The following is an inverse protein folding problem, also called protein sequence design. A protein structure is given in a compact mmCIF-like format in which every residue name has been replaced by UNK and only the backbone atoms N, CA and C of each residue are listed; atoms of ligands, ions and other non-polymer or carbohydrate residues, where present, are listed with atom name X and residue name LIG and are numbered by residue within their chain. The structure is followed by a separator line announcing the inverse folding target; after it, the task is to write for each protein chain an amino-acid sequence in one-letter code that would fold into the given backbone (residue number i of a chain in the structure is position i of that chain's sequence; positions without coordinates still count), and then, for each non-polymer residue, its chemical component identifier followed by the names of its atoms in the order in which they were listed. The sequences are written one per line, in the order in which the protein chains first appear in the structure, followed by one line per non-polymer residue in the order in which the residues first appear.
data_IF_939152727280
#
_entry.id   IF_939152727280
#
_cell.length_a   1.000
_cell.length_b   1.000
_cell.length_c   1.000
_cell.angle_alpha   90.00
_cell.angle_beta   90.00
_cell.angle_gamma   90.00
#
_symmetry.space_group_name_H-M   'P 1'
#
loop_
_entity.id
_entity.type
_entity.pdbx_description
1 polymer ?
#
# COMPACT_ATOMS: atom_id res chain seq x y z
N UNK A 1 4.94 7.08 -26.37
CA UNK A 1 5.27 6.71 -24.69
C UNK A 1 5.55 5.66 -24.86
N UNK A 2 6.67 4.48 -24.06
CA UNK A 2 6.78 3.60 -24.08
C UNK A 2 6.79 3.79 -22.01
N UNK A 3 6.22 2.55 -21.66
CA UNK A 3 6.29 2.30 -20.21
C UNK A 3 6.55 0.52 -20.25
N UNK A 4 6.78 0.29 -18.79
CA UNK A 4 6.37 -1.09 -18.46
C UNK A 4 6.21 -1.49 -17.33
N UNK A 5 5.32 -1.98 -16.73
CA UNK A 5 4.36 -2.23 -15.67
C UNK A 5 4.34 -3.94 -15.31
N UNK A 6 5.18 -4.12 -14.44
CA UNK A 6 5.13 -5.22 -13.45
C UNK A 6 4.70 -5.06 -12.07
N UNK A 7 3.55 -6.00 -11.70
CA UNK A 7 3.32 -5.63 -10.40
C UNK A 7 2.51 -7.10 -9.62
N UNK A 8 3.96 -7.84 -9.09
CA UNK A 8 3.75 -9.13 -8.80
C UNK A 8 2.94 -8.93 -7.63
N UNK A 9 1.92 -9.72 -7.55
CA UNK A 9 1.24 -10.11 -6.11
C UNK A 9 1.08 -11.54 -5.87
N UNK A 10 1.82 -11.64 -4.64
CA UNK A 10 1.91 -12.71 -3.47
C UNK A 10 1.22 -12.74 -2.83
N UNK A 11 0.09 -14.10 -2.80
CA UNK A 11 -1.11 -14.09 -1.78
C UNK A 11 -0.54 -15.19 -0.44
N UNK A 12 -1.03 -14.20 0.81
CA UNK A 12 -0.26 -15.29 1.85
C UNK A 12 -1.75 -15.66 2.92
N UNK A 13 -2.18 -16.57 2.55
CA UNK A 13 -3.77 -16.80 3.48
C UNK A 13 -3.13 -17.86 4.35
N UNK A 14 -3.81 -17.59 5.94
CA UNK A 14 -3.81 -18.40 6.93
C UNK A 14 -3.70 -17.78 8.13
N UNK A 15 -3.93 -18.55 9.05
CA UNK A 15 -4.01 -17.91 11.06
C UNK A 15 -2.57 -17.24 10.81
N UNK A 16 -2.73 -16.25 11.24
CA UNK A 16 -1.02 -15.18 11.68
C UNK A 16 -0.04 -14.97 10.64
N UNK A 17 -0.96 -15.27 9.41
CA UNK A 17 0.28 -14.87 8.50
C UNK A 17 0.40 -13.40 8.58
N UNK A 18 0.14 -12.62 8.84
CA UNK A 18 0.51 -11.12 9.06
C UNK A 18 1.97 -10.93 9.90
N UNK A 19 1.93 -11.89 10.81
CA UNK A 19 3.19 -11.99 11.55
C UNK A 19 4.48 -12.12 10.66
N UNK A 20 4.39 -12.65 9.59
CA UNK A 20 5.35 -12.94 8.69
C UNK A 20 5.74 -12.08 7.65
N UNK A 21 4.92 -10.51 7.55
CA UNK A 21 4.70 -9.91 6.75
C UNK A 21 6.51 -9.05 5.86
N UNK A 22 6.86 -8.75 7.73
CA UNK A 22 8.66 -8.74 7.44
C UNK A 22 9.34 -9.30 5.98
N UNK A 23 8.88 -10.56 6.09
CA UNK A 23 9.85 -11.42 5.59
C UNK A 23 9.06 -11.92 3.87
N UNK A 24 8.39 -11.08 4.16
CA UNK A 24 7.60 -11.08 2.67
C UNK A 24 7.81 -10.39 1.64
N UNK A 25 7.36 -8.95 2.74
CA UNK A 25 7.91 -7.51 1.77
C UNK A 25 9.29 -7.11 1.87
N UNK A 26 10.36 -7.81 2.89
CA UNK A 26 11.62 -7.38 2.76
C UNK A 26 12.51 -7.27 1.38
N UNK A 27 12.46 -7.94 0.47
CA UNK A 27 13.11 -8.22 -1.20
C UNK A 27 12.89 -7.12 -1.57
N UNK A 28 11.57 -6.80 -1.38
CA UNK A 28 10.61 -5.22 -2.72
C UNK A 28 11.50 -4.02 -1.58
N UNK A 29 11.37 -3.68 -0.38
CA UNK A 29 12.14 -2.36 -0.60
C UNK A 29 11.84 -2.18 0.66
N UNK A 30 12.68 -1.14 1.42
CA UNK A 30 12.71 -0.52 2.85
C UNK A 30 11.80 0.44 3.74
N UNK A 31 11.30 1.16 2.69
CA UNK A 31 9.84 2.22 2.89
C UNK A 31 8.88 1.56 2.28
N UNK A 32 7.88 1.28 3.21
CA UNK A 32 6.56 1.19 2.87
C UNK A 32 5.64 2.38 3.22
N UNK A 33 4.84 2.28 2.15
CA UNK A 33 3.34 3.01 2.31
C UNK A 33 2.64 2.11 2.88
N UNK A 34 1.77 2.36 3.79
CA UNK A 34 0.25 1.29 4.41
C UNK A 34 -0.40 2.52 3.76
N UNK A 35 -1.61 1.23 3.55
CA UNK A 35 -2.62 2.15 2.69
C UNK A 35 -4.03 1.69 3.88
N UNK A 36 -4.33 2.20 4.40
CA UNK A 36 -5.44 1.51 5.42
C UNK A 36 -6.85 2.66 5.23
N UNK A 37 -8.25 1.91 5.66
CA UNK A 37 -9.12 2.94 5.59
C UNK A 37 -9.10 3.43 7.17
N UNK A 38 -10.35 4.99 7.27
CA UNK A 38 -9.77 5.54 8.43
C UNK A 38 -9.87 4.94 9.42
N UNK A 39 -10.53 4.09 10.06
CA UNK A 39 -10.32 3.27 11.57
C UNK A 39 -10.58 1.96 11.71
N UNK A 40 -10.79 0.52 10.56
CA UNK A 40 -11.22 -0.73 11.05
C UNK A 40 -10.21 -1.08 10.84
N UNK A 41 -8.56 -1.28 10.33
CA UNK A 41 -7.81 -1.75 10.77
C UNK A 41 -6.77 -1.47 12.47
N UNK A 42 -6.98 0.03 12.33
CA UNK A 42 -6.46 0.61 14.07
C UNK A 42 -7.46 -0.13 14.59
N UNK A 43 -8.33 -0.05 14.67
CA UNK A 43 -9.32 -0.81 15.71
C UNK A 43 -9.25 -2.48 15.90
N UNK A 44 -9.26 -2.92 14.90
CA UNK A 44 -8.97 -4.31 15.22
C UNK A 44 -7.52 -4.83 15.33
N UNK A 45 -6.54 -4.10 15.69
CA UNK A 45 -5.22 -4.04 16.03
C UNK A 45 -3.96 -4.21 14.88
N UNK A 46 -4.64 -4.57 14.00
CA UNK A 46 -3.93 -5.36 12.74
C UNK A 46 -2.59 -4.65 12.24
N UNK A 47 -3.57 -2.96 12.20
CA UNK A 47 -2.43 -1.92 11.77
C UNK A 47 -1.15 -2.10 12.97
N UNK A 48 -1.37 -2.10 13.99
CA UNK A 48 -0.15 -2.23 14.93
C UNK A 48 0.63 -3.70 14.91
N UNK A 49 -0.60 -4.28 14.35
CA UNK A 49 0.93 -5.73 14.38
C UNK A 49 1.57 -5.64 13.50
N UNK A 50 1.49 -4.96 12.21
CA UNK A 50 2.49 -4.68 10.84
C UNK A 50 3.19 -3.67 11.53
N UNK A 51 2.80 -2.81 11.80
CA UNK A 51 3.61 -1.67 12.62
C UNK A 51 5.14 -2.66 12.86
N UNK A 52 4.64 -2.96 13.91
CA UNK A 52 5.70 -3.76 14.52
C UNK A 52 6.68 -4.60 14.02
N UNK A 53 5.99 -5.28 13.28
CA UNK A 53 6.71 -6.46 12.25
C UNK A 53 7.62 -5.86 11.65
N UNK A 54 7.59 -4.98 11.32
CA UNK A 54 8.05 -3.73 10.02
C UNK A 54 9.54 -3.04 10.81
N UNK A 55 9.02 -2.83 11.89
CA UNK A 55 9.95 -1.92 12.74
C UNK A 55 11.10 -2.99 13.40
N UNK A 56 10.51 -4.37 13.54
CA UNK A 56 11.58 -5.43 14.02
C UNK A 56 12.50 -5.99 13.00
N UNK A 57 12.07 -5.67 11.68
CA UNK A 57 13.04 -5.68 10.62
C UNK A 57 13.53 -4.35 9.97
N UNK A 58 13.58 -3.05 10.70
CA UNK A 58 13.90 -2.21 10.44
C UNK A 58 13.59 -1.47 8.72
N UNK A 59 12.19 -1.44 8.40
CA UNK A 59 11.54 -1.49 7.39
C UNK A 59 11.10 -0.31 7.69
N UNK A 60 11.16 1.41 7.39
CA UNK A 60 9.98 2.40 7.73
C UNK A 60 9.00 2.33 6.65
N UNK A 61 8.37 3.18 7.72
CA UNK A 61 6.64 3.18 6.99
C UNK A 61 6.17 4.64 7.21
N UNK A 62 5.08 4.79 6.45
CA UNK A 62 4.69 6.18 6.17
C UNK A 62 2.91 5.68 6.33
N UNK A 63 2.08 6.02 6.73
CA UNK A 63 0.29 5.77 6.95
C UNK A 63 -0.34 6.84 6.05
N UNK A 64 -1.23 5.96 5.15
CA UNK A 64 -2.18 6.84 4.30
C UNK A 64 -3.34 5.86 4.56
N UNK A 65 -4.27 6.81 5.67
CA UNK A 65 -5.49 5.95 6.51
C UNK A 65 -6.67 6.77 5.63
N UNK A 66 -6.54 7.48 4.39
CA UNK A 66 -7.88 8.11 3.79
C UNK A 66 -8.77 7.49 2.48
N UNK A 67 -8.58 6.38 2.64
CA UNK A 67 -9.35 5.06 2.11
C UNK A 67 -10.33 5.03 2.42
N UNK A 68 -11.83 5.87 1.63
CA UNK A 68 -13.26 5.25 2.08
C UNK A 68 -13.75 4.21 1.14
N UNK A 69 -14.73 3.45 1.28
CA UNK A 69 -15.40 2.43 1.05
C UNK A 69 -15.92 2.62 -0.59
N UNK A 70 -15.51 3.85 -0.76
CA UNK A 70 -16.10 4.04 -2.61
C UNK A 70 -14.79 5.33 -3.00
N UNK A 71 -13.42 4.95 -2.63
CA UNK A 71 -12.18 5.64 -3.22
C UNK A 71 -12.28 6.12 -4.58
N UNK A 72 -12.33 7.34 -4.40
CA UNK A 72 -11.88 8.52 -5.53
C UNK A 72 -10.82 8.30 -6.40
N UNK A 73 -10.56 8.47 -7.71
CA UNK A 73 -9.58 9.05 -8.31
C UNK A 73 -8.46 9.38 -7.89
N UNK A 74 -8.71 11.08 -7.01
CA UNK A 74 -8.04 11.87 -6.52
C UNK A 74 -7.57 10.96 -4.78
N UNK A 75 -8.33 10.18 -4.22
CA UNK A 75 -7.53 9.64 -2.84
C UNK A 75 -6.17 8.57 -3.34
N UNK A 76 -6.38 7.57 -4.74
CA UNK A 76 -5.20 7.47 -5.21
C UNK A 76 -4.20 8.13 -5.76
N UNK A 77 -4.30 9.07 -6.36
CA UNK A 77 -3.04 10.40 -6.57
C UNK A 77 -2.59 11.02 -5.39
N UNK A 78 -3.45 11.28 -4.20
CA UNK A 78 -2.87 11.96 -2.95
C UNK A 78 -2.25 10.53 -1.94
N UNK A 79 -2.06 9.53 -2.07
CA UNK A 79 -1.57 8.45 -1.71
C UNK A 79 -0.17 8.40 -2.42
N UNK A 80 -0.02 8.20 -4.00
CA UNK A 80 0.69 8.36 -4.98
C UNK A 80 2.02 9.41 -4.17
N UNK A 81 1.00 10.77 -4.37
CA UNK A 81 1.97 11.73 -4.05
C UNK A 81 2.62 11.95 -2.94
N UNK A 82 1.94 11.29 -1.75
CA UNK A 82 2.67 10.58 -0.29
C UNK A 82 3.86 9.77 -0.41
N UNK A 83 3.68 9.01 -1.01
CA UNK A 83 4.71 7.67 -1.37
C UNK A 83 5.70 8.62 -2.26
N UNK A 84 5.41 9.51 -3.39
CA UNK A 84 6.68 10.03 -3.80
C UNK A 84 7.71 10.78 -2.77
N UNK A 85 6.76 11.85 -2.00
CA UNK A 85 7.29 12.66 -1.26
C UNK A 85 8.16 12.10 -0.36
N UNK A 86 7.84 10.99 0.50
CA UNK A 86 8.28 10.22 1.42
C UNK A 86 8.96 9.06 0.94
N UNK A 87 9.76 9.04 -0.14
CA UNK A 87 10.09 8.01 -0.75
C UNK A 87 10.32 6.39 -0.85
N UNK A 88 8.69 6.29 -0.65
CA UNK A 88 8.48 4.59 -0.39
C UNK A 88 8.54 4.09 -1.79
N UNK A 89 9.44 3.08 -1.39
CA UNK A 89 9.88 1.91 -2.33
C UNK A 89 8.64 0.45 -2.42
N UNK A 90 7.30 0.70 -1.48
CA UNK A 90 6.51 -0.27 -1.64
C UNK A 90 5.22 0.22 -0.95
N UNK A 91 4.34 -0.67 -1.64
CA UNK A 91 2.66 -0.25 -0.85
C UNK A 91 2.55 -1.63 -0.15
N UNK A 92 1.86 -1.33 0.87
CA UNK A 92 1.31 -2.27 1.62
C UNK A 92 -0.01 -2.58 2.07
N UNK A 93 -1.26 -2.74 1.61
CA UNK A 93 -2.47 -2.63 2.11
C UNK A 93 -3.15 -3.63 2.74
N UNK A 94 -3.75 -2.77 4.17
CA UNK A 94 -4.51 -3.26 5.07
C UNK A 94 -5.96 -3.05 5.33
N UNK A 95 -6.69 -4.32 4.74
CA UNK A 95 -8.39 -3.85 4.35
C UNK A 95 -9.29 -4.85 3.50
N UNK A 96 -10.12 -4.34 3.38
CA UNK A 96 -11.14 -5.37 1.80
C UNK A 96 -10.91 -4.96 0.50
N UNK A 97 -11.73 -5.16 -0.05
CA UNK A 97 -11.40 -4.62 -2.00
C UNK A 97 -11.39 -3.49 -1.87
N UNK A 98 -11.71 -2.57 -1.59
CA UNK A 98 -11.48 -1.06 -1.93
C UNK A 98 -10.52 -0.33 -1.36
N UNK A 99 -9.85 -0.98 -0.32
CA UNK A 99 -8.88 -0.62 0.00
C UNK A 99 -7.32 -1.38 -0.64
N UNK A 100 -7.27 -2.54 -1.08
CA UNK A 100 -6.71 -2.86 -2.52
C UNK A 100 -6.44 -2.32 -3.48
N UNK A 101 -7.50 -2.18 -3.85
CA UNK A 101 -7.68 -1.35 -5.55
C UNK A 101 -7.63 -0.27 -5.36
N UNK A 102 -7.59 0.42 -4.05
CA UNK A 102 -7.18 1.99 -4.08
C UNK A 102 -5.52 2.09 -3.94
N UNK A 103 -5.12 1.15 -3.12
CA UNK A 103 -3.34 0.57 -3.31
C UNK A 103 -2.82 0.15 -4.34
N UNK A 104 -3.25 -0.41 -5.31
CA UNK A 104 -3.22 -0.89 -6.93
C UNK A 104 -3.00 0.74 -7.51
N UNK A 105 -4.02 1.17 -7.29
CA UNK A 105 -3.53 2.36 -7.82
C UNK A 105 -2.95 3.32 -7.81
N UNK A 106 -2.71 3.45 -6.46
CA UNK A 106 -1.20 4.35 -5.64
C UNK A 106 -0.46 3.69 -6.12
N UNK A 107 -0.02 2.31 -6.34
CA UNK A 107 1.40 1.75 -6.83
C UNK A 107 1.95 1.72 -7.80
N UNK A 108 0.65 2.22 -9.00
CA UNK A 108 0.78 2.72 -9.88
C UNK A 108 1.31 3.81 -10.22
N UNK A 109 0.34 4.69 -9.93
CA UNK A 109 0.51 6.13 -10.28
C UNK A 109 1.82 6.60 -9.32
N UNK A 110 2.67 5.62 -8.23
CA UNK A 110 3.49 6.29 -7.92
C UNK A 110 4.75 5.99 -8.48
N UNK A 111 4.90 5.32 -9.54
CA UNK A 111 5.96 4.92 -10.76
C UNK A 111 5.64 5.81 -12.14
N UNK A 112 4.34 6.05 -12.16
CA UNK A 112 3.82 6.34 -13.34
C UNK A 112 3.75 7.93 -13.06
N UNK A 113 3.39 8.59 -14.49
CA UNK A 113 3.08 10.23 -14.66
C UNK A 113 1.58 10.22 -15.21
N UNK A 114 1.28 11.73 -15.05
CA UNK A 114 -0.13 11.61 -15.27
C UNK A 114 -1.19 11.32 -14.03
N UNK A 115 -2.55 11.42 -14.81
CA UNK A 115 -3.50 10.92 -13.62
C UNK A 115 -3.86 9.66 -14.05
N UNK A 116 -4.62 8.97 -13.23
CA UNK A 116 -4.95 7.54 -13.24
C UNK A 116 -5.60 7.08 -14.37
N UNK A 117 -6.98 8.36 -14.59
CA UNK A 117 -7.89 8.05 -15.90
C UNK A 117 -7.06 8.23 -17.21
N UNK A 118 -5.84 8.28 -17.39
CA UNK A 118 -5.15 8.17 -18.52
C UNK A 118 -4.76 6.68 -19.05
N UNK A 119 -4.67 5.84 -17.96
CA UNK A 119 -4.43 4.32 -17.75
C UNK A 119 -5.78 3.36 -17.49
N UNK A 120 -6.73 4.23 -17.81
CA UNK A 120 -8.00 3.54 -17.56
C UNK A 120 -8.55 2.60 -18.55
N UNK A 121 -8.47 1.32 -18.83
CA UNK A 121 -9.12 0.64 -20.72
C UNK A 121 -10.27 0.46 -20.47
#
# INVERSE_FOLDING_TARGET
MEFSYFLPVNIQFGWNKVDSIADFVAPYGKKALIVTGRSSAKKSGLYNRVVAKLESAHIDHVLFDQVDANPLTTTALEGAALAKSESCDMVIAIGGGSIMDCAKGIAFMAVNEGDINDYIF
#
